data_IF_137498572796
#
_entry.id   IF_137498572796
#
_cell.length_a   1.000
_cell.length_b   1.000
_cell.length_c   1.000
_cell.angle_alpha   90.00
_cell.angle_beta   90.00
_cell.angle_gamma   90.00
#
_symmetry.space_group_name_H-M   'P 1'
#
loop_
_entity.id
_entity.type
_entity.pdbx_description
1 polymer ?
#
# COMPACT_ATOMS: atom_id res chain seq x y z
N UNK A 1 34.08 -14.25 -16.30
CA UNK A 1 33.66 -12.66 -15.30
C UNK A 1 33.25 -11.58 -15.91
N UNK A 2 32.44 -11.14 -17.14
CA UNK A 2 31.63 -10.06 -16.91
C UNK A 2 31.36 -8.96 -16.22
N UNK A 3 31.95 -8.27 -15.28
CA UNK A 3 31.71 -7.03 -14.84
C UNK A 3 30.67 -6.30 -15.44
N UNK A 4 29.59 -6.34 -14.20
CA UNK A 4 28.24 -4.98 -14.86
C UNK A 4 29.21 -3.53 -14.60
N UNK A 5 28.92 -3.09 -15.89
CA UNK A 5 28.91 -1.67 -14.96
C UNK A 5 28.18 -0.76 -14.52
N UNK A 6 28.07 -0.67 -13.51
CA UNK A 6 27.11 0.35 -12.39
C UNK A 6 28.41 1.67 -12.62
N UNK A 7 27.26 2.29 -13.19
CA UNK A 7 27.31 3.59 -13.20
C UNK A 7 26.71 4.52 -11.85
N UNK A 8 27.13 5.05 -10.89
CA UNK A 8 26.43 6.15 -10.24
C UNK A 8 26.25 7.26 -10.87
N UNK A 9 25.47 8.13 -11.04
CA UNK A 9 24.95 9.38 -11.71
C UNK A 9 24.82 10.08 -10.43
N UNK A 10 25.20 11.39 -10.09
CA UNK A 10 24.28 12.10 -9.16
C UNK A 10 23.92 13.48 -10.14
N UNK A 11 22.33 13.11 -10.18
CA UNK A 11 21.61 13.87 -10.80
C UNK A 11 22.00 15.55 -10.50
N UNK A 12 21.18 16.58 -10.75
CA UNK A 12 21.14 18.07 -10.74
C UNK A 12 20.17 18.46 -9.56
N UNK A 13 19.65 17.52 -9.33
CA UNK A 13 18.85 17.63 -7.84
C UNK A 13 19.59 16.88 -6.61
N UNK A 14 20.50 16.38 -6.91
CA UNK A 14 21.50 15.85 -5.80
C UNK A 14 21.08 14.43 -5.32
N UNK A 15 20.19 13.56 -6.44
CA UNK A 15 19.87 12.35 -6.13
C UNK A 15 20.78 11.67 -6.68
N UNK A 16 21.10 10.64 -6.15
CA UNK A 16 22.35 9.50 -6.64
C UNK A 16 21.68 8.26 -7.78
N UNK A 17 21.40 8.32 -8.72
CA UNK A 17 20.76 7.32 -9.70
C UNK A 17 21.63 6.44 -9.74
N UNK A 18 21.33 4.61 -9.56
CA UNK A 18 21.77 3.86 -10.05
C UNK A 18 21.41 3.45 -11.60
N UNK A 19 22.75 3.51 -12.23
CA UNK A 19 22.12 2.85 -13.63
C UNK A 19 23.18 1.57 -13.68
N UNK A 20 22.20 0.30 -14.60
CA UNK A 20 22.49 -0.97 -14.84
C UNK A 20 22.75 -0.14 -16.78
N UNK A 21 23.96 -0.76 -16.79
CA UNK A 21 24.18 -0.34 -18.61
C UNK A 21 25.66 -1.10 -18.63
N UNK A 22 24.10 -2.41 -19.46
CA UNK A 22 25.05 -3.74 -19.66
C UNK A 22 25.57 -3.36 -20.63
N UNK A 23 26.72 -4.81 -20.90
CA UNK A 23 27.52 -4.05 -22.62
C UNK A 23 26.66 -4.58 -23.73
N UNK A 24 27.17 -3.68 -24.93
CA UNK A 24 26.00 -4.16 -25.76
C UNK A 24 25.96 -5.33 -26.56
N UNK A 25 26.80 -6.86 -25.83
CA UNK A 25 26.84 -7.77 -26.44
C UNK A 25 25.97 -8.53 -26.15
N UNK A 26 24.94 -8.94 -26.84
CA UNK A 26 24.26 -10.20 -26.88
C UNK A 26 25.01 -11.31 -26.47
N UNK A 27 24.46 -11.84 -24.98
CA UNK A 27 24.55 -13.49 -25.09
C UNK A 27 25.25 -13.68 -23.87
N UNK A 28 25.77 -12.81 -22.84
CA UNK A 28 26.48 -12.36 -21.61
C UNK A 28 25.29 -12.37 -20.54
N UNK A 29 24.83 -13.47 -20.03
CA UNK A 29 24.36 -13.47 -18.45
C UNK A 29 25.18 -12.68 -17.42
N UNK A 30 24.34 -11.69 -17.37
CA UNK A 30 24.98 -10.78 -16.28
C UNK A 30 24.36 -11.22 -14.99
N UNK A 31 25.02 -11.64 -13.70
CA UNK A 31 24.37 -11.66 -12.79
C UNK A 31 25.09 -11.24 -11.48
N UNK A 32 24.69 -10.74 -10.39
CA UNK A 32 25.24 -9.94 -9.68
C UNK A 32 24.29 -8.24 -8.99
N UNK A 33 25.66 -7.59 -8.05
CA UNK A 33 24.84 -6.23 -7.27
C UNK A 33 24.65 -6.10 -8.81
N UNK A 34 23.28 -5.13 -8.45
CA UNK A 34 22.96 -3.96 -8.81
C UNK A 34 23.57 -2.51 -8.49
N UNK A 35 22.77 -2.55 -7.16
CA UNK A 35 22.95 -1.45 -5.80
C UNK A 35 22.67 -2.08 -4.63
N UNK A 36 23.70 -1.05 -3.83
CA UNK A 36 23.40 -1.67 -2.26
C UNK A 36 23.21 -0.81 -1.35
N UNK A 37 22.67 -0.23 -0.21
CA UNK A 37 23.17 0.62 0.33
C UNK A 37 22.62 0.30 2.10
N UNK A 38 23.54 0.38 3.12
CA UNK A 38 23.52 0.32 4.23
C UNK A 38 22.21 1.45 4.89
N UNK A 39 21.76 0.70 5.59
CA UNK A 39 20.89 1.51 6.24
C UNK A 39 21.61 1.76 8.00
N UNK A 40 21.13 2.65 8.99
CA UNK A 40 21.61 3.17 10.13
C UNK A 40 20.37 3.61 10.76
N UNK A 41 20.41 2.83 12.38
CA UNK A 41 19.49 3.80 12.79
C UNK A 41 17.63 3.27 12.95
N UNK A 42 17.61 1.91 12.33
CA UNK A 42 16.50 0.62 12.85
C UNK A 42 16.41 0.45 13.59
N UNK A 43 15.04 0.46 14.45
CA UNK A 43 14.95 -0.64 15.96
C UNK A 43 14.18 -1.49 15.28
N UNK A 44 15.14 -2.55 16.29
CA UNK A 44 15.16 -3.99 16.41
C UNK A 44 13.94 -4.21 17.04
N UNK A 45 13.01 -5.29 15.92
CA UNK A 45 12.15 -5.54 16.26
C UNK A 45 10.61 -5.03 15.71
N UNK A 46 11.52 -4.02 14.96
CA UNK A 46 10.08 -2.98 14.03
C UNK A 46 10.14 -3.42 12.47
N UNK A 47 9.38 -3.18 12.24
CA UNK A 47 8.87 -4.06 10.76
C UNK A 47 9.10 -2.50 9.82
N UNK A 48 9.92 -2.49 8.63
CA UNK A 48 9.90 -2.22 7.71
C UNK A 48 9.88 -2.42 6.50
N UNK A 49 9.67 -1.70 5.69
CA UNK A 49 9.04 -1.62 4.04
C UNK A 49 10.78 -1.89 3.78
N UNK A 50 10.93 -2.20 2.69
CA UNK A 50 12.77 -1.98 1.96
C UNK A 50 12.07 -1.93 0.89
N UNK A 51 12.17 -0.89 -0.23
CA UNK A 51 11.91 -0.34 -1.90
C UNK A 51 12.77 -0.56 -2.34
N UNK A 52 12.79 -0.16 -3.98
CA UNK A 52 13.01 -0.06 -5.16
C UNK A 52 12.52 0.89 -6.11
N UNK A 53 12.25 2.11 -6.40
CA UNK A 53 11.73 2.68 -7.29
C UNK A 53 12.86 2.92 -8.53
N UNK A 54 12.22 1.90 -9.49
CA UNK A 54 12.87 2.09 -11.05
C UNK A 54 11.98 1.95 -12.30
N UNK A 55 12.21 2.39 -13.17
CA UNK A 55 11.90 2.31 -14.52
C UNK A 55 13.02 1.86 -15.52
N UNK A 56 11.98 1.57 -16.75
CA UNK A 56 12.50 0.98 -17.88
C UNK A 56 13.13 2.01 -18.82
N UNK A 57 14.40 2.18 -19.55
CA UNK A 57 14.96 3.31 -19.80
C UNK A 57 14.82 2.95 -21.61
N UNK A 58 14.03 2.95 -22.21
CA UNK A 58 13.65 2.39 -23.65
C UNK A 58 14.83 3.32 -25.09
N UNK A 59 15.50 4.36 -24.26
CA UNK A 59 16.21 5.10 -25.19
C UNK A 59 17.37 4.17 -25.84
N UNK A 60 17.29 2.79 -26.00
CA UNK A 60 18.40 2.13 -26.37
C UNK A 60 17.60 1.21 -26.62
N UNK A 61 17.11 0.31 -27.98
CA UNK A 61 17.17 -0.42 -28.81
C UNK A 61 16.33 -1.95 -27.84
N UNK A 62 15.37 -2.36 -28.06
CA UNK A 62 14.49 -3.85 -28.12
C UNK A 62 13.46 -3.62 -27.01
N UNK A 63 12.18 -3.76 -27.85
CA UNK A 63 10.53 -3.20 -27.14
C UNK A 63 10.31 -4.74 -25.83
N UNK A 64 11.05 -5.71 -25.95
CA UNK A 64 10.25 -6.79 -25.09
C UNK A 64 11.40 -7.31 -23.51
N UNK A 65 11.51 -6.53 -23.07
CA UNK A 65 12.65 -7.59 -22.08
C UNK A 65 12.58 -7.04 -20.75
N UNK A 66 12.48 -7.84 -20.09
CA UNK A 66 11.91 -7.60 -18.62
C UNK A 66 12.92 -7.73 -17.59
N UNK A 67 12.67 -6.61 -16.50
CA UNK A 67 14.04 -7.02 -15.55
C UNK A 67 13.73 -8.10 -14.67
N UNK A 68 15.00 -8.61 -14.44
CA UNK A 68 14.74 -9.42 -13.62
C UNK A 68 15.75 -9.71 -12.53
N UNK A 69 15.47 -9.03 -10.98
CA UNK A 69 16.42 -8.75 -10.09
C UNK A 69 15.13 -9.05 -8.65
N UNK A 70 16.40 -9.53 -7.86
CA UNK A 70 15.45 -9.83 -6.66
C UNK A 70 16.09 -8.73 -5.64
N UNK A 71 15.26 -8.19 -4.42
CA UNK A 71 15.76 -7.49 -3.49
C UNK A 71 15.94 -8.11 -2.44
N UNK A 72 17.39 -8.13 -1.56
CA UNK A 72 18.12 -8.36 -0.63
C UNK A 72 17.99 -7.45 0.72
N UNK A 73 17.85 -8.29 1.68
CA UNK A 73 18.17 -7.31 3.10
C UNK A 73 19.29 -8.33 4.04
N UNK A 74 20.67 -7.90 4.21
CA UNK A 74 21.40 -8.66 4.86
C UNK A 74 21.98 -10.06 3.95
N UNK A 75 21.94 -10.09 2.40
CA UNK A 75 22.29 -11.00 1.65
C UNK A 75 21.20 -12.23 1.81
N UNK A 76 19.70 -11.98 2.26
CA UNK A 76 18.79 -12.74 2.08
C UNK A 76 17.49 -12.23 1.29
N UNK A 77 17.29 -13.01 0.14
CA UNK A 77 16.24 -12.60 -0.94
C UNK A 77 14.59 -12.17 -0.09
N UNK A 78 14.11 -11.36 -0.61
CA UNK A 78 12.88 -10.86 0.21
C UNK A 78 11.77 -10.33 -0.96
N UNK A 79 12.15 -9.99 -2.01
CA UNK A 79 10.97 -9.98 -2.90
C UNK A 79 11.78 -10.15 -4.10
N UNK A 80 11.34 -10.73 -5.44
CA UNK A 80 11.47 -10.96 -6.57
C UNK A 80 10.63 -9.34 -7.49
N UNK A 81 11.98 -8.94 -8.41
CA UNK A 81 11.58 -7.74 -9.15
C UNK A 81 11.57 -7.76 -10.12
N UNK A 82 10.17 -7.85 -10.94
CA UNK A 82 10.06 -8.06 -12.52
C UNK A 82 9.19 -6.94 -13.38
N UNK A 83 10.17 -6.26 -13.65
CA UNK A 83 9.39 -5.12 -14.81
C UNK A 83 9.87 -5.29 -15.97
N UNK A 84 8.45 -4.78 -16.91
CA UNK A 84 8.65 -5.34 -18.41
C UNK A 84 7.81 -3.66 -19.17
N UNK A 85 7.81 -2.34 -18.04
CA UNK A 85 6.69 -1.67 -18.25
C UNK A 85 7.57 -0.52 -18.62
N UNK A 86 7.24 0.54 -19.20
CA UNK A 86 7.99 1.83 -19.03
C UNK A 86 7.62 2.79 -18.32
N UNK A 87 6.91 2.72 -17.19
CA UNK A 87 6.33 3.05 -16.25
C UNK A 87 7.09 2.97 -14.79
N UNK A 88 7.41 4.16 -13.90
CA UNK A 88 8.07 4.50 -12.88
C UNK A 88 6.99 2.95 -11.75
N UNK A 89 7.89 1.94 -11.66
CA UNK A 89 7.43 1.02 -10.66
C UNK A 89 8.18 1.31 -9.64
N UNK A 90 7.62 0.66 -8.27
CA UNK A 90 8.24 0.31 -6.98
C UNK A 90 7.91 -0.58 -6.61
N UNK A 91 8.64 -1.20 -6.19
CA UNK A 91 8.98 -2.80 -5.61
C UNK A 91 9.32 -3.08 -4.53
N UNK A 92 9.24 -3.90 -3.55
CA UNK A 92 10.00 -3.84 -1.96
C UNK A 92 9.39 -5.08 -1.92
N UNK A 93 9.43 -5.35 -0.40
CA UNK A 93 9.66 -6.13 0.74
C UNK A 93 9.22 -5.90 2.17
N UNK A 94 8.36 -5.83 2.86
CA UNK A 94 8.92 -5.97 4.34
C UNK A 94 9.70 -6.85 4.90
N UNK A 95 10.53 -6.74 5.66
CA UNK A 95 11.68 -7.25 7.10
C UNK A 95 10.83 -6.85 8.57
N UNK A 96 11.55 -7.49 9.17
CA UNK A 96 11.78 -6.87 10.86
C UNK A 96 13.21 -6.74 10.84
N UNK A 97 13.53 -5.23 11.40
CA UNK A 97 14.82 -5.40 11.87
C UNK A 97 15.60 -5.91 13.32
N UNK A 98 16.65 -6.69 12.38
CA UNK A 98 17.00 -7.60 13.59
C UNK A 98 18.58 -7.00 14.36
N UNK A 99 18.45 -5.85 13.59
CA UNK A 99 19.94 -5.45 14.05
C UNK A 99 19.59 -3.50 13.89
N UNK A 100 20.42 -2.41 14.26
CA UNK A 100 19.90 -1.17 14.10
C UNK A 100 21.10 -1.03 12.09
N UNK A 101 21.32 -1.85 11.77
CA UNK A 101 21.74 -1.65 10.84
C UNK A 101 21.70 -2.98 9.90
N UNK A 102 21.23 -2.45 8.70
CA UNK A 102 20.71 -3.17 7.62
C UNK A 102 21.29 -2.86 6.29
N UNK A 103 22.02 -4.01 5.57
CA UNK A 103 22.10 -3.78 4.22
C UNK A 103 20.94 -4.08 2.96
N UNK A 104 20.72 -3.75 2.63
CA UNK A 104 19.74 -3.51 1.02
C UNK A 104 20.24 -3.52 0.03
N UNK A 105 19.99 -4.96 -0.78
CA UNK A 105 20.51 -4.82 -1.96
C UNK A 105 19.59 -5.10 -3.10
N UNK A 106 19.75 -4.62 -4.55
CA UNK A 106 19.21 -5.03 -5.89
C UNK A 106 19.95 -6.04 -6.28
N UNK A 107 19.64 -6.96 -7.08
CA UNK A 107 20.47 -8.30 -7.20
C UNK A 107 20.24 -8.51 -8.72
N UNK A 108 20.51 -8.66 -9.47
CA UNK A 108 20.45 -9.12 -10.80
C UNK A 108 20.50 -10.89 -11.12
N UNK A 109 19.56 -10.91 -11.50
CA UNK A 109 18.92 -12.55 -11.62
C UNK A 109 19.27 -12.77 -12.83
N UNK A 110 19.35 -14.37 -13.31
CA UNK A 110 18.88 -14.97 -14.10
C UNK A 110 17.68 -15.16 -14.52
N UNK A 111 17.05 -14.96 -15.61
CA UNK A 111 15.38 -15.24 -15.43
C UNK A 111 15.55 -16.06 -17.43
N UNK A 112 14.68 -16.78 -17.26
CA UNK A 112 14.11 -18.18 -17.97
C UNK A 112 13.85 -18.02 -19.60
N UNK A 113 13.56 -17.04 -19.94
CA UNK A 113 12.89 -16.24 -20.92
C UNK A 113 14.41 -16.01 -21.92
N UNK A 114 15.08 -16.44 -22.08
CA UNK A 114 16.32 -16.24 -23.28
C UNK A 114 17.48 -15.70 -22.99
N UNK A 115 18.77 -15.83 -23.38
CA UNK A 115 19.90 -15.25 -23.97
C UNK A 115 19.87 -13.99 -24.45
N UNK A 116 19.62 -12.41 -23.77
CA UNK A 116 19.99 -11.78 -24.35
C UNK A 116 19.67 -10.44 -23.73
N UNK A 117 20.41 -9.60 -22.78
CA UNK A 117 20.55 -7.88 -22.56
C UNK A 117 19.57 -7.55 -21.55
N UNK A 118 20.30 -6.96 -20.48
CA UNK A 118 19.36 -6.51 -19.63
C UNK A 118 19.02 -5.17 -20.01
N UNK A 119 17.38 -5.29 -19.88
CA UNK A 119 16.44 -3.74 -20.27
C UNK A 119 17.68 -2.51 -19.21
N UNK A 120 18.03 -1.66 -19.82
CA UNK A 120 18.43 -0.12 -19.63
C UNK A 120 17.31 -0.02 -18.61
N UNK A 121 18.00 -0.03 -17.00
CA UNK A 121 16.87 0.58 -16.12
C UNK A 121 17.59 1.53 -14.92
N UNK A 122 16.41 2.67 -14.99
CA UNK A 122 17.05 3.70 -14.48
C UNK A 122 15.94 3.68 -12.70
N UNK A 123 17.62 3.50 -11.57
CA UNK A 123 16.69 3.13 -10.59
C UNK A 123 16.87 4.38 -10.22
N UNK A 124 15.75 5.11 -9.51
CA UNK A 124 15.46 6.55 -8.63
C UNK A 124 15.62 6.46 -7.43
N UNK A 125 15.38 5.47 -6.89
CA UNK A 125 15.15 4.73 -5.20
C UNK A 125 15.24 3.81 -4.82
N UNK A 126 16.15 4.28 -3.50
CA UNK A 126 16.23 2.58 -2.44
C UNK A 126 15.98 3.49 -1.43
N UNK A 127 15.11 2.68 -0.44
CA UNK A 127 14.80 3.23 0.32
C UNK A 127 14.45 1.87 1.79
N UNK A 128 14.32 2.62 2.98
CA UNK A 128 14.15 1.63 4.26
C UNK A 128 13.44 2.51 4.91
N UNK A 129 12.11 2.08 5.00
CA UNK A 129 11.15 2.98 5.42
C UNK A 129 9.83 2.12 6.38
N UNK A 130 9.53 3.30 7.28
CA UNK A 130 8.17 2.44 8.31
C UNK A 130 7.22 2.36 7.26
N UNK A 131 6.31 1.20 7.22
CA UNK A 131 5.04 1.19 6.17
C UNK A 131 3.96 2.10 7.23
N UNK A 132 3.19 2.87 6.05
CA UNK A 132 2.07 3.39 6.95
C UNK A 132 1.02 2.35 7.48
N UNK A 133 1.15 2.36 8.67
CA UNK A 133 0.13 1.29 9.51
C UNK A 133 -0.71 2.19 10.52
N UNK A 134 -1.84 2.39 9.93
CA UNK A 134 -2.83 2.73 11.02
C UNK A 134 -4.04 2.18 11.51
N UNK A 135 -4.09 1.96 12.98
CA UNK A 135 -5.13 0.78 13.40
C UNK A 135 -6.04 2.14 13.77
N UNK A 136 -7.25 2.47 13.82
CA UNK A 136 -7.86 2.69 14.82
C UNK A 136 -8.50 2.06 15.64
N UNK A 137 -8.88 2.11 16.95
CA UNK A 137 -9.25 1.50 17.95
C UNK A 137 -10.62 2.22 18.97
N UNK A 138 -11.99 1.93 18.59
CA UNK A 138 -12.31 3.31 19.85
C UNK A 138 -12.72 2.81 21.10
N UNK A 139 -12.64 3.70 21.64
CA UNK A 139 -12.54 3.37 22.81
C UNK A 139 -13.47 5.06 23.93
N UNK A 140 -14.22 4.82 24.73
CA UNK A 140 -15.14 5.77 25.86
C UNK A 140 -14.63 7.36 25.16
N UNK A 141 -15.35 7.59 24.24
CA UNK A 141 -14.85 9.32 24.01
C UNK A 141 -14.15 9.29 22.76
N UNK A 142 -13.19 8.51 22.01
CA UNK A 142 -11.89 9.13 21.57
C UNK A 142 -12.81 8.42 20.26
N UNK A 143 -12.67 9.00 19.03
CA UNK A 143 -12.84 8.44 17.54
C UNK A 143 -11.47 8.15 17.30
N UNK A 144 -10.32 8.68 17.51
CA UNK A 144 -9.06 8.28 16.87
C UNK A 144 -8.82 9.16 15.60
N UNK A 145 -9.19 10.28 15.54
CA UNK A 145 -9.00 10.86 14.03
C UNK A 145 -9.62 11.04 13.33
N UNK A 146 -11.17 10.37 13.56
CA UNK A 146 -12.13 9.65 13.06
C UNK A 146 -13.54 11.22 13.02
N UNK A 147 -14.02 11.52 12.07
CA UNK A 147 -15.10 12.61 12.25
C UNK A 147 -16.66 12.05 11.53
N UNK A 148 -17.63 11.81 13.00
CA UNK A 148 -18.94 11.63 12.76
C UNK A 148 -19.84 12.66 11.48
N UNK A 149 -20.01 11.66 10.42
CA UNK A 149 -21.34 12.77 9.36
C UNK A 149 -21.69 12.75 9.81
N UNK A 150 -22.92 13.46 8.82
CA UNK A 150 -24.24 14.09 9.16
C UNK A 150 -24.82 13.20 8.84
N UNK A 151 -24.90 11.94 8.04
CA UNK A 151 -25.94 10.58 8.63
C UNK A 151 -26.21 9.81 9.91
N UNK A 152 -25.81 9.62 10.93
CA UNK A 152 -26.26 9.58 11.71
C UNK A 152 -26.53 10.13 13.25
N UNK A 153 -27.74 9.77 13.49
CA UNK A 153 -28.59 10.91 14.13
C UNK A 153 -28.29 10.69 15.86
N UNK A 154 -27.10 9.89 15.64
CA UNK A 154 -26.49 10.31 17.31
C UNK A 154 -25.21 9.07 16.98
N UNK A 155 -24.50 8.97 17.91
CA UNK A 155 -23.46 7.97 18.39
C UNK A 155 -23.06 7.28 19.90
N UNK A 156 -22.70 6.30 19.78
CA UNK A 156 -22.03 6.40 21.05
C UNK A 156 -20.93 5.23 20.99
N UNK A 157 -21.15 4.61 22.66
CA UNK A 157 -19.75 3.63 22.17
C UNK A 157 -20.17 1.93 23.28
N UNK A 158 -19.93 0.85 22.35
CA UNK A 158 -20.21 -0.40 23.15
C UNK A 158 -19.26 -1.10 23.12
N UNK A 159 -18.60 -1.43 24.33
CA UNK A 159 -17.87 -2.41 24.32
C UNK A 159 -16.51 -2.41 23.32
N UNK A 160 -15.86 -0.86 23.16
CA UNK A 160 -14.84 -0.92 22.90
C UNK A 160 -15.56 -0.50 21.00
N UNK A 161 -16.27 -0.60 20.71
CA UNK A 161 -16.90 -0.34 19.38
C UNK A 161 -17.44 1.26 19.27
N UNK A 162 -17.40 1.82 18.05
CA UNK A 162 -18.27 3.07 17.72
C UNK A 162 -19.75 2.29 17.53
N UNK A 163 -20.61 2.86 17.84
CA UNK A 163 -21.75 2.91 17.44
C UNK A 163 -22.20 4.35 16.78
N UNK A 164 -22.64 4.02 15.44
CA UNK A 164 -23.27 5.12 14.87
C UNK A 164 -25.11 4.84 14.49
N UNK A 165 -25.47 5.89 14.96
CA UNK A 165 -27.38 5.74 14.77
C UNK A 165 -27.73 5.81 13.80
N UNK A 166 -28.68 4.66 12.91
CA UNK A 166 -29.20 5.29 11.85
C UNK A 166 -29.97 6.19 12.33
N UNK A 167 -30.01 7.20 11.13
CA UNK A 167 -31.22 8.35 10.98
C UNK A 167 -32.32 8.31 10.23
N UNK A 168 -32.46 6.59 9.07
CA UNK A 168 -33.51 7.08 8.68
C UNK A 168 -33.71 8.01 7.22
N UNK A 169 -32.35 8.84 7.24
CA UNK A 169 -32.27 9.87 6.18
C UNK A 169 -31.38 9.12 4.96
N UNK A 170 -31.38 10.21 3.86
CA UNK A 170 -30.22 9.72 2.99
C UNK A 170 -29.20 11.16 3.19
N UNK A 171 -28.16 10.55 4.00
CA UNK A 171 -27.06 11.54 3.68
C UNK A 171 -25.68 10.59 3.57
N UNK A 172 -24.78 11.12 3.34
CA UNK A 172 -23.68 11.13 2.11
C UNK A 172 -22.85 10.46 3.27
N UNK A 173 -22.08 11.04 4.19
CA UNK A 173 -21.00 10.44 4.97
C UNK A 173 -21.75 10.00 6.31
N UNK A 174 -21.30 8.85 6.63
CA UNK A 174 -21.58 8.12 7.83
C UNK A 174 -20.61 8.52 9.29
N UNK A 175 -18.85 8.40 8.38
CA UNK A 175 -17.81 8.23 9.31
C UNK A 175 -16.61 8.55 8.44
N UNK A 176 -16.02 9.56 8.61
CA UNK A 176 -15.11 9.99 7.72
C UNK A 176 -13.50 10.53 8.41
N UNK A 177 -12.42 10.19 7.74
CA UNK A 177 -11.16 10.50 8.24
C UNK A 177 -10.11 11.13 6.62
N UNK A 178 -9.36 12.09 7.02
CA UNK A 178 -8.19 12.29 6.58
C UNK A 178 -6.94 11.78 7.04
N UNK A 179 -6.67 10.89 6.19
CA UNK A 179 -5.61 10.01 5.50
C UNK A 179 -3.96 10.57 5.46
N UNK A 180 -3.08 11.35 6.17
CA UNK A 180 -2.20 11.98 5.97
C UNK A 180 -0.71 10.98 6.38
N UNK A 181 0.50 11.48 5.46
CA UNK A 181 1.66 10.40 5.18
C UNK A 181 1.50 9.85 4.30
N UNK A 182 0.81 9.91 3.43
CA UNK A 182 0.83 8.91 1.56
C UNK A 182 1.67 9.35 0.94
N UNK A 183 1.90 8.47 0.43
CA UNK A 183 3.11 8.56 -0.75
C UNK A 183 2.67 8.15 -1.99
N UNK A 184 2.80 9.22 -2.89
CA UNK A 184 1.84 9.45 -4.45
C UNK A 184 2.38 8.20 -4.85
N UNK A 185 1.57 8.01 -5.80
CA UNK A 185 1.68 6.81 -6.75
C UNK A 185 1.56 5.09 -5.81
N UNK A 186 1.49 5.12 -4.71
CA UNK A 186 1.26 4.32 -3.67
C UNK A 186 0.70 3.48 -3.32
N UNK A 187 -0.11 1.92 -3.58
CA UNK A 187 -1.59 1.59 -3.06
C UNK A 187 -1.54 1.52 -1.62
N UNK A 188 -3.07 1.08 -1.53
CA UNK A 188 -3.34 1.60 0.00
C UNK A 188 -4.28 0.51 0.14
N UNK A 189 -4.52 -0.69 1.21
CA UNK A 189 -5.76 -0.95 1.84
C UNK A 189 -6.67 -0.26 2.82
N UNK A 190 -7.50 -0.13 2.72
CA UNK A 190 -8.07 0.13 3.61
C UNK A 190 -9.34 -0.36 4.26
N UNK A 191 -9.50 -1.26 5.48
CA UNK A 191 -10.41 -2.53 5.71
C UNK A 191 -10.92 -1.57 7.21
N UNK A 192 -12.29 -2.10 6.77
CA UNK A 192 -13.48 -1.76 8.42
C UNK A 192 -14.04 -2.76 8.64
N UNK A 193 -13.50 -3.31 9.80
CA UNK A 193 -14.77 -4.39 10.31
C UNK A 193 -16.04 -3.91 11.11
N UNK A 194 -17.28 -4.35 10.49
CA UNK A 194 -18.86 -3.60 11.05
C UNK A 194 -19.87 -4.66 10.74
N UNK A 195 -20.80 -4.34 11.95
CA UNK A 195 -21.77 -5.41 11.92
C UNK A 195 -23.23 -4.71 11.95
N UNK A 196 -24.24 -4.96 11.84
CA UNK A 196 -25.53 -4.36 12.47
C UNK A 196 -25.48 -4.55 13.27
N UNK A 197 -26.08 -3.39 14.60
CA UNK A 197 -26.27 -3.79 15.65
C UNK A 197 -27.66 -4.39 16.01
N UNK A 198 -27.89 -4.87 17.48
CA UNK A 198 -28.86 -6.19 17.09
C UNK A 198 -30.66 -5.32 16.88
N UNK A 199 -31.30 -6.36 16.27
CA UNK A 199 -32.56 -5.76 15.39
C UNK A 199 -33.41 -5.35 16.38
N UNK A 200 -33.94 -3.96 16.38
CA UNK A 200 -35.11 -3.05 17.01
C UNK A 200 -35.96 -3.56 15.88
N UNK A 201 -37.41 -3.49 16.24
CA UNK A 201 -38.53 -3.33 15.48
C UNK A 201 -38.37 -2.09 14.67
N UNK A 202 -38.66 -2.49 12.95
CA UNK A 202 -38.81 -1.26 12.13
C UNK A 202 -37.49 -0.71 11.44
N UNK A 203 -36.03 -1.51 11.74
CA UNK A 203 -34.81 -1.36 11.10
C UNK A 203 -35.04 -1.82 9.84
N UNK A 204 -33.96 -1.42 8.75
CA UNK A 204 -33.48 -1.71 7.69
C UNK A 204 -32.53 -1.55 7.19
N UNK A 205 -31.79 -2.44 6.48
CA UNK A 205 -30.78 -2.62 5.81
C UNK A 205 -29.48 -1.16 5.81
N UNK A 206 -28.52 -1.24 6.23
CA UNK A 206 -27.55 -0.57 5.52
C UNK A 206 -27.01 -0.71 4.07
N UNK A 207 -27.11 0.54 3.39
CA UNK A 207 -26.12 -0.03 1.63
C UNK A 207 -24.86 0.87 2.17
N UNK A 208 -23.39 0.31 2.55
CA UNK A 208 -22.17 0.67 2.74
C UNK A 208 -21.54 1.03 1.99
N UNK A 209 -20.85 1.92 1.15
CA UNK A 209 -19.79 2.29 0.68
C UNK A 209 -18.83 2.91 1.17
N UNK A 210 -16.96 2.18 0.64
CA UNK A 210 -16.04 2.91 1.37
C UNK A 210 -15.94 3.93 -0.24
N UNK A 211 -15.73 5.26 0.08
CA UNK A 211 -15.36 6.35 -0.21
C UNK A 211 -14.15 6.63 -0.25
N UNK A 212 -13.28 7.01 -1.17
CA UNK A 212 -11.75 7.99 -1.24
C UNK A 212 -11.99 8.92 -2.37
N UNK A 213 -11.67 10.05 -1.40
CA UNK A 213 -11.59 11.61 -2.16
C UNK A 213 -12.59 11.65 -2.61
N UNK A 214 -13.96 10.92 -2.49
CA UNK A 214 -15.36 11.72 -3.28
C UNK A 214 -15.44 10.19 -4.19
N UNK A 215 -14.71 9.12 -5.02
CA UNK A 215 -14.88 7.94 -5.22
C UNK A 215 -15.81 6.89 -4.74
N UNK A 216 -16.76 6.52 -4.22
CA UNK A 216 -17.82 5.68 -3.59
C UNK A 216 -17.38 4.48 -4.72
N UNK A 217 -17.28 3.27 -3.70
CA UNK A 217 -16.50 1.82 -3.98
C UNK A 217 -17.82 1.04 -3.55
N UNK A 218 -18.66 0.37 -4.50
CA UNK A 218 -19.22 -0.49 -4.03
C UNK A 218 -19.01 -2.03 -3.74
N UNK A 219 -19.30 -2.61 -2.86
CA UNK A 219 -18.24 -4.14 -2.60
C UNK A 219 -19.51 -4.86 -2.80
N UNK A 220 -19.44 -5.84 -3.31
CA UNK A 220 -20.33 -7.38 -3.17
C UNK A 220 -21.28 -7.25 -1.83
N UNK A 221 -20.68 -6.89 -0.54
CA UNK A 221 -20.96 -7.36 0.51
C UNK A 221 -21.21 -6.14 1.25
N UNK A 222 -21.69 -4.92 0.42
CA UNK A 222 -22.28 -3.85 0.77
C UNK A 222 -23.28 -3.30 1.58
N UNK A 223 -23.99 -4.18 1.69
CA UNK A 223 -25.74 -4.45 2.37
C UNK A 223 -25.48 -4.84 3.81
N UNK A 224 -25.62 -4.60 5.27
CA UNK A 224 -25.35 -4.95 6.53
C UNK A 224 -27.05 -4.78 7.05
N UNK A 225 -27.44 -6.19 7.24
CA UNK A 225 -28.38 -6.59 8.02
C UNK A 225 -28.33 -6.40 9.68
N UNK A 226 -29.87 -6.10 10.10
CA UNK A 226 -29.70 -5.85 11.62
C UNK A 226 -29.51 -7.31 12.47
N UNK A 227 -28.43 -7.19 13.14
CA UNK A 227 -27.80 -8.54 14.25
C UNK A 227 -27.07 -9.24 12.88
N UNK A 228 -26.47 -8.88 11.42
CA UNK A 228 -25.48 -9.32 11.14
C UNK A 228 -24.45 -9.45 11.60
N UNK A 229 -23.53 -10.94 11.66
CA UNK A 229 -22.30 -11.11 12.01
C UNK A 229 -21.40 -9.93 11.67
N UNK A 230 -20.15 -9.97 12.10
CA UNK A 230 -19.02 -8.79 11.72
C UNK A 230 -18.60 -9.08 10.18
N UNK A 231 -18.62 -8.28 9.79
CA UNK A 231 -18.09 -8.21 8.13
C UNK A 231 -16.88 -7.43 7.81
N UNK A 232 -16.10 -7.80 6.95
CA UNK A 232 -15.11 -6.37 7.10
C UNK A 232 -15.25 -5.94 5.40
N UNK A 233 -15.27 -4.47 5.43
CA UNK A 233 -15.50 -3.88 4.27
C UNK A 233 -13.54 -3.36 3.90
N UNK A 234 -13.20 -3.75 2.55
CA UNK A 234 -12.25 -3.84 2.32
C UNK A 234 -12.33 -2.94 0.95
N UNK A 235 -11.10 -1.95 0.55
CA UNK A 235 -10.63 -1.19 0.04
C UNK A 235 -9.73 -1.09 -0.63
N UNK A 236 -9.47 -1.34 -1.78
CA UNK A 236 -7.77 -0.51 -2.44
C UNK A 236 -7.38 0.56 -2.88
N UNK A 237 -6.22 1.24 -2.75
CA UNK A 237 -6.64 2.96 -3.93
C UNK A 237 -4.99 3.03 -3.75
N UNK A 238 -4.90 3.76 -4.78
CA UNK A 238 -3.66 4.05 -5.68
C UNK A 238 -3.69 6.11 -4.65
N UNK A 239 -2.97 6.16 -3.77
CA UNK A 239 -2.47 7.48 -3.51
C UNK A 239 -2.09 8.74 -4.86
N UNK A 240 -2.85 9.49 -4.61
CA UNK A 240 -2.69 10.34 -5.64
C UNK A 240 -1.68 11.68 -5.41
N UNK A 241 -2.15 11.73 -4.24
CA UNK A 241 -1.45 12.64 -3.03
C UNK A 241 -1.00 12.15 -2.20
N UNK A 242 -0.41 13.34 -0.88
CA UNK A 242 0.08 12.62 0.25
C UNK A 242 -0.92 12.91 1.57
N UNK A 243 -2.01 13.38 0.72
CA UNK A 243 -3.01 12.76 1.84
C UNK A 243 -4.78 12.66 1.50
N UNK A 244 -5.49 11.85 1.50
CA UNK A 244 -6.48 11.06 0.83
C UNK A 244 -8.38 11.31 2.06
N UNK A 245 -9.03 11.61 1.73
CA UNK A 245 -10.16 11.54 2.34
C UNK A 245 -10.87 10.24 2.43
N UNK A 246 -10.68 9.21 3.39
CA UNK A 246 -11.44 8.14 3.33
C UNK A 246 -12.73 8.12 4.28
N UNK A 247 -13.70 7.97 3.60
CA UNK A 247 -15.52 7.77 4.19
C UNK A 247 -16.44 6.60 4.12
N UNK A 248 -16.89 6.09 4.67
CA UNK A 248 -17.94 5.34 5.55
C UNK A 248 -18.91 6.38 5.20
N UNK A 249 -19.81 5.60 3.55
CA UNK A 249 -20.70 6.32 2.95
C UNK A 249 -22.27 5.48 2.92
N UNK A 250 -23.50 6.16 3.42
CA UNK A 250 -24.67 5.28 3.08
C UNK A 250 -25.18 5.56 1.80
N UNK A 251 -25.69 4.64 1.14
CA UNK A 251 -26.43 5.37 0.12
C UNK A 251 -27.72 5.09 -0.21
N UNK A 252 -28.69 4.60 1.22
CA UNK A 252 -29.36 4.23 1.22
C UNK A 252 -30.16 4.84 2.61
N UNK A 253 -31.33 5.48 2.87
CA UNK A 253 -31.90 5.63 4.19
C UNK A 253 -31.89 4.34 4.81
N UNK A 254 -30.30 4.16 5.83
CA UNK A 254 -30.69 3.25 7.28
C UNK A 254 -31.07 3.57 8.13
N UNK A 255 -31.43 2.67 8.88
CA UNK A 255 -32.18 2.66 9.80
C UNK A 255 -31.89 1.36 10.94
N UNK A 256 -30.54 0.79 10.46
CA UNK A 256 -30.05 -0.18 11.47
C UNK A 256 -28.86 1.03 12.01
N UNK A 257 -28.80 0.81 13.44
CA UNK A 257 -27.31 0.89 14.17
C UNK A 257 -26.45 0.33 13.59
N UNK A 258 -25.21 1.12 13.31
CA UNK A 258 -24.15 0.07 12.54
C UNK A 258 -22.85 -0.11 14.32
N UNK A 259 -22.42 -0.71 14.42
CA UNK A 259 -21.27 -1.51 15.10
C UNK A 259 -19.87 -0.71 14.48
N UNK A 260 -18.92 -0.17 14.34
CA UNK A 260 -17.79 -0.14 14.10
C UNK A 260 -16.39 -0.86 14.96
N UNK A 261 -16.11 -1.71 14.89
CA UNK A 261 -15.22 -2.29 15.90
C UNK A 261 -13.34 -1.92 15.45
N UNK A 262 -13.51 -2.15 14.42
CA UNK A 262 -11.88 -1.22 14.09
C UNK A 262 -11.45 -0.85 12.52
N UNK A 263 -10.88 -0.14 12.25
CA UNK A 263 -10.43 0.34 10.96
C UNK A 263 -9.18 0.45 11.18
N UNK A 264 -8.61 -0.11 9.88
CA UNK A 264 -7.18 -0.08 9.60
C UNK A 264 -6.67 -0.03 8.22
N UNK A 265 -6.12 0.99 7.82
CA UNK A 265 -5.06 2.06 6.64
C UNK A 265 -3.85 1.68 6.97
N UNK A 266 -3.23 0.55 5.65
CA UNK A 266 -2.20 -0.21 5.40
C UNK A 266 -1.40 0.09 4.25
N UNK A 267 -0.32 0.41 3.80
CA UNK A 267 0.66 0.64 2.22
C UNK A 267 0.20 -1.25 1.74
N UNK A 268 -0.26 -1.25 0.75
CA UNK A 268 -0.90 -2.29 -0.08
C UNK A 268 0.59 -2.80 -0.52
N UNK A 269 1.16 -3.85 -0.21
CA UNK A 269 2.52 -4.52 -0.42
C UNK A 269 2.04 -5.52 -1.92
N UNK A 270 2.83 -5.34 -3.01
CA UNK A 270 3.01 -6.47 -3.78
C UNK A 270 3.23 -7.30 -3.51
N UNK A 271 1.94 -8.33 -3.75
CA UNK A 271 2.25 -9.64 -3.12
C UNK A 271 2.18 -10.68 -4.39
N UNK A 272 3.81 -10.93 -4.67
CA UNK A 272 4.44 -12.29 -5.70
C UNK A 272 4.61 -12.90 -5.30
N UNK A 273 3.54 -13.95 -5.61
CA UNK A 273 3.40 -15.62 -5.71
C UNK A 273 4.36 -16.52 -6.30
#
# INVERSE_FOLDING_TARGET
MASSLVLEEILPDGQRHAFLRGPLYAGVKLTGEIVSRTFHGLVPGTSYFAGVTHRRNDTLFGADRMLCAELHVDGVCRSRVFSCVDALNRDGALFTATAAEHTVALVAVDCEDGPGSYPNVDISGFEVKEPLYLRSVFSDGRLDGWEIGPEPGGHGFDDGNLVLQGNGRREETALGRRIEGLEPGSSYVIEMRISGAQALSGQVAAELVLAVDGVSYINDDHIIQPGDAVRTLTRSFTATTSSVYCALESFQPARVDLLVQDITVREELPVYG
#
